data_IF_885578826378
#
_entry.id   IF_885578826378
#
_cell.length_a   1.000
_cell.length_b   1.000
_cell.length_c   1.000
_cell.angle_alpha   90.00
_cell.angle_beta   90.00
_cell.angle_gamma   90.00
#
_symmetry.space_group_name_H-M   'P 1'
#
loop_
_entity.id
_entity.type
_entity.pdbx_description
1 polymer ?
#
# COMPACT_ATOMS: atom_id res chain seq x y z
N UNK A 1 -39.49 14.47 -2.52
CA UNK A 1 -38.66 14.29 -4.01
C UNK A 1 -39.41 12.89 -3.93
N UNK A 2 -39.99 11.96 -4.60
CA UNK A 2 -39.92 10.53 -5.38
C UNK A 2 -38.44 10.38 -6.13
N UNK A 3 -37.86 9.05 -6.04
CA UNK A 3 -37.14 8.97 -7.04
C UNK A 3 -37.38 8.71 -8.34
N UNK A 4 -37.35 8.92 -9.55
CA UNK A 4 -37.58 8.88 -10.77
C UNK A 4 -37.48 7.52 -11.39
N UNK A 5 -38.28 6.77 -12.29
CA UNK A 5 -37.87 5.60 -13.03
C UNK A 5 -36.43 5.33 -13.48
N UNK A 6 -36.21 6.06 -14.00
CA UNK A 6 -34.43 6.43 -14.27
C UNK A 6 -33.72 6.36 -13.65
N UNK A 7 -33.63 6.78 -12.22
CA UNK A 7 -32.48 6.92 -11.36
C UNK A 7 -32.99 5.22 -10.69
N UNK A 8 -34.46 4.90 -10.69
CA UNK A 8 -34.20 3.64 -9.90
C UNK A 8 -33.63 2.21 -10.66
N UNK A 9 -33.71 2.44 -12.25
CA UNK A 9 -32.75 1.62 -13.26
C UNK A 9 -31.45 1.67 -13.05
N UNK A 10 -30.80 2.85 -12.69
CA UNK A 10 -29.34 3.51 -12.56
C UNK A 10 -29.00 2.63 -11.84
N UNK A 11 -29.46 3.14 -10.33
CA UNK A 11 -29.29 2.46 -9.10
C UNK A 11 -29.30 0.65 -9.27
N UNK A 12 -30.44 0.48 -10.14
CA UNK A 12 -30.20 -1.16 -9.56
C UNK A 12 -29.36 -2.09 -10.51
N UNK A 13 -29.03 -1.23 -11.84
CA UNK A 13 -27.44 -1.35 -12.57
C UNK A 13 -26.31 -1.44 -11.56
N UNK A 14 -26.20 -0.21 -10.92
CA UNK A 14 -25.01 -0.18 -10.18
C UNK A 14 -24.76 -1.31 -8.77
N UNK A 15 -26.37 -1.95 -8.57
CA UNK A 15 -26.21 -2.80 -7.16
C UNK A 15 -25.86 -3.93 -8.12
N UNK A 16 -26.74 -4.64 -9.50
CA UNK A 16 -25.88 -5.55 -9.39
C UNK A 16 -24.79 -5.57 -9.82
N UNK A 17 -24.14 -4.67 -10.29
CA UNK A 17 -22.30 -4.50 -11.01
C UNK A 17 -21.53 -4.71 -9.74
N UNK A 18 -21.82 -3.71 -8.33
CA UNK A 18 -21.07 -4.10 -7.28
C UNK A 18 -21.57 -5.57 -6.26
N UNK A 19 -22.75 -6.45 -6.45
CA UNK A 19 -23.28 -7.72 -5.99
C UNK A 19 -21.98 -8.43 -6.73
N UNK A 20 -22.37 -8.51 -8.20
CA UNK A 20 -21.15 -9.57 -8.81
C UNK A 20 -19.92 -9.30 -8.58
N UNK A 21 -19.13 -8.03 -8.61
CA UNK A 21 -17.81 -7.67 -7.90
C UNK A 21 -17.65 -8.31 -6.47
N UNK A 22 -18.27 -8.48 -5.52
CA UNK A 22 -18.30 -8.85 -4.14
C UNK A 22 -18.49 -10.35 -4.28
N UNK A 23 -19.32 -10.86 -4.72
CA UNK A 23 -19.23 -12.26 -5.33
C UNK A 23 -17.95 -12.93 -6.02
N UNK A 24 -17.64 -11.93 -6.65
CA UNK A 24 -16.00 -12.74 -7.14
C UNK A 24 -15.27 -12.47 -6.68
N UNK A 25 -15.29 -11.56 -5.67
CA UNK A 25 -14.10 -11.12 -4.83
C UNK A 25 -14.28 -12.30 -3.50
N UNK A 26 -15.25 -12.74 -3.29
CA UNK A 26 -15.57 -13.57 -2.04
C UNK A 26 -15.20 -14.99 -2.61
N UNK A 27 -15.18 -15.19 -4.09
CA UNK A 27 -15.18 -16.79 -4.53
C UNK A 27 -13.51 -16.89 -4.19
N UNK A 28 -12.91 -15.53 -4.82
CA UNK A 28 -11.07 -15.62 -4.82
C UNK A 28 -10.46 -15.55 -4.03
N UNK A 29 -10.98 -15.10 -2.72
CA UNK A 29 -10.92 -15.53 -1.30
C UNK A 29 -10.83 -16.88 -1.04
N UNK A 30 -11.98 -17.37 -1.04
CA UNK A 30 -12.46 -18.86 -1.16
C UNK A 30 -11.23 -19.94 -1.51
N UNK A 31 -10.59 -19.47 -2.42
CA UNK A 31 -10.13 -20.12 -3.36
C UNK A 31 -8.26 -20.46 -2.83
N UNK A 32 -7.91 -19.67 -1.96
CA UNK A 32 -6.53 -19.29 -1.47
C UNK A 32 -6.24 -20.23 0.19
N UNK A 33 -7.56 -20.63 0.62
CA UNK A 33 -7.46 -21.53 1.70
C UNK A 33 -8.20 -22.72 1.45
N UNK A 34 -8.01 -23.22 -0.16
CA UNK A 34 -8.25 -25.02 -0.26
C UNK A 34 -7.63 -25.42 -0.79
N UNK A 35 -6.35 -25.28 -0.91
CA UNK A 35 -4.77 -26.17 -1.06
C UNK A 35 -4.50 -26.61 0.22
N UNK A 36 -4.80 -27.79 0.64
CA UNK A 36 -4.99 -28.38 1.91
C UNK A 36 -5.61 -29.39 2.44
N UNK A 37 -6.70 -29.68 1.58
CA UNK A 37 -7.21 -30.84 2.24
C UNK A 37 -7.68 -32.38 1.42
N UNK A 38 -6.72 -32.63 0.93
CA UNK A 38 -6.57 -34.39 0.38
C UNK A 38 -5.65 -34.93 1.15
N UNK A 39 -5.44 -35.62 2.42
CA UNK A 39 -4.95 -36.85 2.50
C UNK A 39 -6.08 -37.54 3.54
N UNK A 40 -6.16 -38.59 2.94
CA UNK A 40 -6.76 -40.09 3.05
C UNK A 40 -5.99 -40.69 4.33
N UNK A 41 -6.49 -40.47 5.77
CA UNK A 41 -5.67 -41.49 6.98
C UNK A 41 -6.22 -42.52 6.67
N UNK A 42 -5.50 -43.41 6.09
CA UNK A 42 -6.27 -44.72 6.30
C UNK A 42 -4.36 -45.67 6.57
N UNK A 43 -4.71 -46.14 8.17
CA UNK A 43 -3.73 -47.50 8.45
C UNK A 43 -2.42 -47.42 8.26
N UNK A 44 -1.33 -47.04 8.59
CA UNK A 44 -0.15 -47.89 8.88
C UNK A 44 0.87 -47.83 10.04
N UNK A 45 0.55 -48.70 10.80
CA UNK A 45 1.44 -49.43 12.07
C UNK A 45 3.03 -49.35 11.36
N UNK A 46 3.98 -48.66 12.30
CA UNK A 46 5.41 -49.64 12.95
C UNK A 46 6.47 -48.51 12.59
N UNK A 47 6.69 -48.21 13.90
CA UNK A 47 8.20 -48.51 15.15
C UNK A 47 9.29 -47.89 14.52
N UNK A 48 10.06 -46.65 15.19
CA UNK A 48 11.09 -47.15 15.38
C UNK A 48 12.23 -46.11 15.23
N UNK A 49 12.89 -45.17 16.26
CA UNK A 49 13.57 -45.02 17.44
C UNK A 49 14.58 -43.92 16.42
N UNK A 50 14.90 -42.81 17.64
CA UNK A 50 16.29 -42.52 18.01
C UNK A 50 16.98 -41.45 17.01
N UNK A 51 17.10 -40.00 17.95
CA UNK A 51 18.51 -39.42 18.48
C UNK A 51 18.84 -38.36 18.40
N UNK A 52 18.98 -37.09 19.10
CA UNK A 52 19.75 -36.21 19.22
C UNK A 52 19.28 -34.66 18.79
N UNK A 53 18.92 -34.20 19.73
CA UNK A 53 18.95 -33.14 20.15
C UNK A 53 20.22 -32.29 19.38
N UNK A 54 20.10 -30.91 19.18
CA UNK A 54 20.99 -29.36 19.68
C UNK A 54 20.62 -28.49 19.09
N UNK A 55 20.05 -27.26 19.52
CA UNK A 55 19.71 -26.32 19.04
C UNK A 55 21.00 -24.99 19.59
N UNK A 56 21.65 -24.27 18.08
CA UNK A 56 22.76 -23.88 18.78
C UNK A 56 22.65 -22.33 17.35
N UNK A 57 22.61 -21.44 18.30
CA UNK A 57 22.30 -20.15 17.38
C UNK A 57 23.38 -19.52 16.58
N UNK A 58 22.73 -19.07 15.64
CA UNK A 58 23.18 -17.34 15.15
C UNK A 58 24.91 -17.87 14.30
N UNK A 59 24.78 -17.58 12.41
CA UNK A 59 25.17 -16.24 12.67
C UNK A 59 25.33 -16.03 10.60
N UNK A 60 25.13 -14.41 11.40
CA UNK A 60 24.98 -13.46 9.73
C UNK A 60 26.01 -13.89 8.45
N UNK A 61 25.78 -13.44 7.57
CA UNK A 61 27.10 -13.56 6.68
C UNK A 61 26.40 -12.09 5.79
N UNK A 62 27.24 -11.44 6.03
CA UNK A 62 27.49 -9.66 5.16
C UNK A 62 28.36 -10.08 4.01
N UNK A 63 28.21 -9.28 2.49
CA UNK A 63 28.91 -8.47 1.92
C UNK A 63 28.18 -8.30 0.77
N UNK A 64 27.95 -7.23 -0.13
CA UNK A 64 28.65 -5.38 0.18
C UNK A 64 28.04 -4.65 -0.72
N UNK A 65 28.19 -3.58 0.04
CA UNK A 65 28.18 -2.10 -0.55
C UNK A 65 27.04 -1.78 -2.06
N UNK A 66 25.87 -1.49 -1.80
CA UNK A 66 25.42 -0.31 -2.49
C UNK A 66 24.33 0.02 -1.70
N UNK A 67 24.21 1.52 -1.17
CA UNK A 67 23.75 2.26 -0.05
C UNK A 67 22.16 1.74 -0.54
N UNK A 68 21.98 0.77 -0.85
CA UNK A 68 20.49 0.24 -0.85
C UNK A 68 19.63 0.96 0.70
N UNK A 69 18.88 1.59 -0.09
CA UNK A 69 17.83 2.11 1.47
C UNK A 69 17.43 0.57 2.27
N UNK A 70 18.23 0.87 3.41
CA UNK A 70 17.45 -0.29 4.55
C UNK A 70 16.39 -0.57 4.80
N UNK A 71 15.54 0.01 4.58
CA UNK A 71 14.27 0.14 5.15
C UNK A 71 13.04 1.56 3.39
N UNK A 72 12.25 0.75 3.38
CA UNK A 72 11.18 1.15 2.67
C UNK A 72 11.18 2.94 2.99
N UNK A 73 11.54 3.64 4.45
CA UNK A 73 11.45 4.46 4.93
C UNK A 73 12.72 5.08 4.03
N UNK A 74 13.68 4.48 4.41
CA UNK A 74 15.40 5.60 3.19
C UNK A 74 14.96 5.29 1.82
N UNK A 75 13.81 4.42 1.35
CA UNK A 75 14.25 4.82 0.14
C UNK A 75 13.36 5.58 -0.06
N UNK A 76 11.42 6.06 0.50
CA UNK A 76 10.61 7.10 0.29
C UNK A 76 11.33 8.60 0.42
N UNK A 77 11.99 8.25 1.81
CA UNK A 77 13.05 9.75 1.91
C UNK A 77 13.93 10.15 0.63
N UNK A 78 14.29 9.19 0.03
CA UNK A 78 15.53 9.92 -0.86
C UNK A 78 14.75 9.78 -2.35
N UNK A 79 13.80 9.16 -2.26
CA UNK A 79 12.83 10.01 -3.57
C UNK A 79 12.36 11.27 -3.50
N UNK A 80 11.75 11.61 -1.72
CA UNK A 80 11.01 12.86 -1.67
C UNK A 80 12.05 13.56 -1.45
N UNK A 81 13.39 13.43 -1.45
CA UNK A 81 14.84 14.65 -1.60
C UNK A 81 14.49 14.97 -3.01
N UNK A 82 14.56 13.87 -3.77
CA UNK A 82 14.33 14.08 -5.50
C UNK A 82 13.41 15.23 -6.03
N UNK A 83 12.55 14.83 -5.00
CA UNK A 83 11.12 15.88 -5.25
C UNK A 83 11.01 17.12 -4.76
N UNK A 84 11.47 18.56 -5.83
CA UNK A 84 11.39 19.97 -5.34
C UNK A 84 9.74 20.36 -4.78
N UNK A 85 8.50 19.78 -4.99
CA UNK A 85 7.67 20.09 -4.76
C UNK A 85 7.36 19.38 -3.67
N UNK A 86 7.82 18.30 -2.67
CA UNK A 86 7.76 17.75 -1.68
C UNK A 86 7.94 19.34 -0.31
N UNK A 87 9.13 19.47 -0.72
CA UNK A 87 9.18 21.10 0.15
C UNK A 87 7.57 21.89 0.67
N UNK A 88 6.86 22.26 -0.31
CA UNK A 88 5.36 22.80 -0.68
C UNK A 88 4.32 21.95 0.34
N UNK A 89 4.90 20.39 0.59
CA UNK A 89 3.69 19.96 1.16
C UNK A 89 4.40 18.87 2.34
N UNK A 90 5.36 19.68 3.36
CA UNK A 90 5.74 18.63 4.44
C UNK A 90 4.53 17.94 5.38
N UNK A 91 3.22 18.16 5.37
CA UNK A 91 2.32 17.17 6.01
C UNK A 91 2.48 15.92 5.56
N UNK A 92 1.83 15.74 4.05
CA UNK A 92 2.03 14.40 3.18
C UNK A 92 3.32 14.03 3.28
N UNK A 93 4.74 14.66 2.74
CA UNK A 93 6.09 14.28 3.34
C UNK A 93 5.87 13.44 4.82
N UNK A 94 5.62 13.99 6.06
CA UNK A 94 5.28 13.40 7.50
C UNK A 94 4.43 12.33 7.30
N UNK A 95 3.38 11.95 6.60
CA UNK A 95 2.32 10.53 6.70
C UNK A 95 3.18 9.77 5.71
N UNK A 96 3.81 10.11 4.70
CA UNK A 96 4.15 9.22 4.11
C UNK A 96 5.31 8.74 4.48
N UNK A 97 6.43 9.18 5.07
CA UNK A 97 7.58 8.64 6.41
C UNK A 97 6.78 8.00 7.25
N UNK A 98 5.86 8.32 7.74
CA UNK A 98 4.79 7.16 8.59
C UNK A 98 4.82 5.97 8.48
N UNK A 99 3.78 5.89 7.44
CA UNK A 99 3.23 4.55 6.19
C UNK A 99 4.39 3.80 6.05
N UNK A 100 5.66 4.10 5.75
CA UNK A 100 6.92 3.68 5.15
C UNK A 100 7.38 3.25 6.87
N UNK A 101 7.71 3.71 7.44
CA UNK A 101 8.19 3.19 8.82
C UNK A 101 6.49 1.89 9.14
N UNK A 102 5.73 1.91 9.34
CA UNK A 102 4.94 0.78 9.47
C UNK A 102 4.98 -0.28 8.07
N UNK A 103 5.39 -0.48 7.14
CA UNK A 103 5.90 -1.14 6.41
C UNK A 103 7.46 -1.91 6.21
N UNK A 104 8.17 -1.12 6.84
CA UNK A 104 9.70 -1.63 7.58
C UNK A 104 9.29 -2.69 8.63
N UNK A 105 8.24 -2.69 8.96
CA UNK A 105 8.21 -3.91 10.13
C UNK A 105 7.48 -5.04 9.13
N UNK A 106 8.34 -6.11 8.86
CA UNK A 106 7.88 -7.43 7.97
C UNK A 106 6.82 -7.88 8.84
N UNK A 107 6.38 -7.90 9.95
CA UNK A 107 5.13 -8.78 11.26
C UNK A 107 3.87 -7.62 10.55
N UNK A 108 4.15 -6.76 10.22
CA UNK A 108 2.86 -5.37 9.88
C UNK A 108 2.19 -5.57 8.66
N UNK A 109 3.16 -5.92 7.48
CA UNK A 109 2.78 -6.36 5.88
C UNK A 109 1.23 -6.92 5.79
N UNK A 110 1.37 -8.41 6.31
CA UNK A 110 -0.62 -8.94 6.64
C UNK A 110 -1.04 -8.19 6.97
N UNK A 111 -1.13 -6.96 7.83
CA UNK A 111 -1.85 -6.18 8.53
C UNK A 111 -2.09 -4.76 7.68
N UNK A 112 -1.62 -4.38 7.55
CA UNK A 112 -1.08 -2.99 6.68
C UNK A 112 -1.09 -3.13 4.72
N UNK A 113 -1.28 -4.01 4.20
CA UNK A 113 -2.08 -3.98 2.86
C UNK A 113 -2.55 -2.74 2.55
N UNK A 114 -3.28 -2.23 2.72
CA UNK A 114 -3.87 -0.61 2.31
C UNK A 114 -2.52 0.45 2.65
N UNK A 115 -2.35 0.27 3.96
CA UNK A 115 -0.72 1.32 3.98
C UNK A 115 -0.09 1.69 2.30
N UNK A 116 0.08 0.30 2.18
CA UNK A 116 0.97 0.19 0.97
C UNK A 116 0.35 0.88 -0.21
N UNK A 117 -0.63 0.55 0.26
CA UNK A 117 -1.74 1.24 -1.65
C UNK A 117 -1.93 2.70 -0.94
N UNK A 118 -1.87 3.11 0.15
CA UNK A 118 -1.65 4.63 0.38
C UNK A 118 -0.59 5.38 0.02
N UNK A 119 0.49 4.80 0.24
CA UNK A 119 1.71 5.17 0.16
C UNK A 119 2.27 5.47 -1.18
N UNK A 120 1.88 4.41 -2.13
CA UNK A 120 2.05 4.27 -3.84
C UNK A 120 0.94 5.33 -4.22
N UNK A 121 -0.36 5.83 -3.70
CA UNK A 121 -1.05 6.59 -4.14
C UNK A 121 -0.86 8.19 -3.86
N UNK A 122 -0.24 8.31 -2.68
CA UNK A 122 0.02 9.87 -2.04
C UNK A 122 1.64 10.50 -3.31
N UNK A 123 2.22 8.96 -3.30
CA UNK A 123 4.11 9.26 -4.01
C UNK A 123 3.49 9.61 -5.48
N UNK A 124 2.24 9.46 -5.71
CA UNK A 124 1.79 9.51 -7.33
C UNK A 124 1.36 10.83 -7.16
N UNK A 125 0.40 11.38 -6.05
CA UNK A 125 -0.34 12.51 -6.10
C UNK A 125 0.41 14.02 -5.76
N UNK A 126 1.96 13.22 -4.77
CA UNK A 126 3.23 14.33 -4.68
C UNK A 126 3.84 14.67 -5.81
N UNK A 127 3.81 13.61 -7.15
CA UNK A 127 4.37 13.53 -8.34
C UNK A 127 3.78 14.92 -9.47
N UNK A 128 2.06 14.43 -9.66
CA UNK A 128 0.93 14.85 -9.79
C UNK A 128 0.42 16.08 -9.21
N UNK A 129 1.29 17.01 -8.32
CA UNK A 129 1.31 17.72 -7.83
C UNK A 129 2.35 19.44 -8.82
N UNK A 130 2.87 18.62 -9.26
CA UNK A 130 4.37 19.64 -10.13
C UNK A 130 3.43 20.23 -11.41
N UNK A 131 1.52 20.06 -11.49
CA UNK A 131 1.20 21.05 -12.17
C UNK A 131 0.46 21.80 -11.76
N UNK A 132 -0.08 21.56 -10.68
CA UNK A 132 -1.27 22.58 -9.59
C UNK A 132 -0.78 23.65 -9.51
N UNK A 133 0.96 23.94 -9.08
CA UNK A 133 1.45 25.13 -8.39
C UNK A 133 1.20 26.64 -9.04
N UNK A 134 0.27 26.79 -9.33
CA UNK A 134 -0.33 27.90 -9.61
C UNK A 134 -1.10 28.30 -8.15
N UNK A 135 -1.25 28.17 -7.43
CA UNK A 135 -2.10 28.92 -6.05
C UNK A 135 -3.13 29.76 -6.21
N UNK A 136 -3.96 30.01 -6.45
CA UNK A 136 -4.98 31.37 -6.46
C UNK A 136 -4.34 32.56 -6.01
N UNK A 137 -3.94 32.28 -4.39
CA UNK A 137 -3.19 33.30 -3.78
C UNK A 137 -2.35 34.09 -4.63
N UNK A 138 -1.32 32.78 -5.34
CA UNK A 138 0.29 33.56 -5.86
C UNK A 138 -0.25 34.07 -7.31
N UNK A 139 -1.09 33.86 -7.80
CA UNK A 139 -1.90 34.24 -9.05
C UNK A 139 -2.47 35.60 -8.65
N UNK A 140 -3.30 36.03 -7.69
CA UNK A 140 -3.79 37.25 -7.04
C UNK A 140 -2.51 38.11 -6.29
N UNK A 141 -1.44 37.54 -5.89
CA UNK A 141 0.10 38.34 -6.04
C UNK A 141 0.82 38.73 -6.50
N UNK A 142 0.99 37.98 -7.44
CA UNK A 142 1.51 38.09 -8.92
C UNK A 142 0.24 39.56 -9.61
N UNK A 143 -0.68 39.37 -10.09
CA UNK A 143 -1.83 40.27 -10.42
C UNK A 143 -1.51 41.63 -9.47
N UNK A 144 -1.57 41.48 -8.16
CA UNK A 144 -0.79 43.18 -7.48
C UNK A 144 0.12 43.52 -7.92
N UNK A 145 1.00 42.67 -7.59
CA UNK A 145 2.40 43.99 -8.22
C UNK A 145 2.74 44.02 -9.53
N UNK A 146 1.88 43.43 -10.56
CA UNK A 146 2.18 43.93 -11.83
C UNK A 146 1.03 44.98 -12.28
N UNK A 147 0.37 45.83 -10.99
CA UNK A 147 -0.57 46.77 -10.86
C UNK A 147 -0.03 48.42 -10.64
N UNK A 148 1.53 47.85 -10.58
CA UNK A 148 1.83 49.64 -10.43
C UNK A 148 3.35 50.01 -11.43
N UNK A 149 2.78 49.78 -12.80
CA UNK A 149 3.66 51.07 -13.65
C UNK A 149 2.87 51.93 -14.13
#
# INVERSE_FOLDING_TARGET
MPRTAEQQREYMRNYRANKARKAAESAVESTTESAGASVTNIGSTRARTAKASKPAAAKNSTTPDSPKPEGIEESVAAEIKAMPHAANQPGKVAIMLGLARILDNPHAIPQHTPAAKALDEMMTKLRGAEVAGGNKLTQLRSRREGKSA
#
